data_IF_462801044036
#
_entry.id   IF_462801044036
#
_cell.length_a   1.000
_cell.length_b   1.000
_cell.length_c   1.000
_cell.angle_alpha   90.00
_cell.angle_beta   90.00
_cell.angle_gamma   90.00
#
_symmetry.space_group_name_H-M   'P 1'
#
loop_
_entity.id
_entity.type
_entity.pdbx_description
1 polymer ?
#
# COMPACT_ATOMS: atom_id res chain seq x y z
N UNK A 1 8.83 -41.60 -17.43
CA UNK A 1 8.03 -40.95 -16.58
C UNK A 1 7.21 -42.22 -16.28
N UNK A 2 6.95 -43.52 -16.76
CA UNK A 2 6.05 -44.46 -17.00
C UNK A 2 6.40 -44.97 -15.29
N UNK A 3 7.49 -45.49 -15.22
CA UNK A 3 8.10 -46.06 -13.56
C UNK A 3 7.45 -45.07 -12.65
N UNK A 4 7.38 -43.70 -12.28
CA UNK A 4 6.85 -43.07 -11.25
C UNK A 4 5.33 -43.37 -11.46
N UNK A 5 4.71 -43.76 -12.66
CA UNK A 5 3.22 -43.07 -12.18
C UNK A 5 2.66 -45.14 -11.54
N UNK A 6 3.37 -46.26 -12.06
CA UNK A 6 3.68 -47.48 -11.07
C UNK A 6 3.61 -47.17 -9.33
N UNK A 7 4.59 -46.33 -8.86
CA UNK A 7 5.29 -46.45 -7.29
C UNK A 7 4.27 -46.02 -6.78
N UNK A 8 3.48 -45.01 -6.96
CA UNK A 8 1.91 -44.02 -6.29
C UNK A 8 0.79 -44.34 -6.45
N UNK A 9 0.15 -45.68 -7.42
CA UNK A 9 -0.93 -46.56 -7.87
C UNK A 9 -1.04 -47.16 -6.79
N UNK A 10 -2.59 -46.84 -6.56
CA UNK A 10 -3.08 -48.04 -5.33
C UNK A 10 -2.34 -47.66 -3.53
N UNK A 11 -1.51 -46.68 -3.65
CA UNK A 11 -1.77 -46.39 -2.39
C UNK A 11 -1.92 -45.50 -1.57
N UNK A 12 -2.08 -45.32 -0.14
CA UNK A 12 -2.93 -44.16 0.67
C UNK A 12 -1.66 -43.68 1.60
N UNK A 13 -1.64 -42.51 1.24
CA UNK A 13 -0.82 -41.31 1.48
C UNK A 13 -1.46 -40.35 2.57
N UNK A 14 -0.49 -40.42 3.76
CA UNK A 14 -0.74 -39.53 5.50
C UNK A 14 -0.57 -38.10 4.47
N UNK A 15 -1.55 -36.87 4.12
CA UNK A 15 -1.23 -35.67 3.95
C UNK A 15 -1.53 -34.66 5.09
N UNK A 16 -0.49 -34.14 5.72
CA UNK A 16 -0.62 -32.84 6.51
C UNK A 16 -1.15 -31.82 5.95
N UNK A 17 -1.90 -31.07 6.75
CA UNK A 17 -2.47 -29.90 6.64
C UNK A 17 -2.58 -28.29 7.79
N UNK A 18 -2.46 -27.25 7.52
CA UNK A 18 -3.07 -26.50 8.35
C UNK A 18 -4.96 -26.47 8.29
N UNK A 19 -5.52 -26.34 9.27
CA UNK A 19 -6.63 -26.33 8.89
C UNK A 19 -7.86 -25.12 8.91
N UNK A 20 -7.52 -23.72 8.90
CA UNK A 20 -7.59 -22.75 9.35
C UNK A 20 -6.89 -21.46 7.84
N UNK A 21 -6.61 -22.32 7.24
CA UNK A 21 -5.66 -21.10 6.27
C UNK A 21 -6.43 -21.11 5.09
N UNK A 22 -7.76 -20.52 5.00
CA UNK A 22 -8.29 -20.10 3.43
C UNK A 22 -7.84 -18.44 2.80
N UNK A 23 -8.21 -18.69 1.70
CA UNK A 23 -8.17 -19.81 0.79
C UNK A 23 -7.05 -20.77 0.28
N UNK A 24 -6.45 -20.99 1.01
CA UNK A 24 -5.08 -21.53 0.26
C UNK A 24 -4.86 -22.60 0.71
N UNK A 25 -5.47 -22.96 2.32
CA UNK A 25 -5.78 -24.60 2.34
C UNK A 25 -6.88 -24.94 3.47
N UNK A 26 -7.82 -25.70 3.76
CA UNK A 26 -8.54 -26.11 4.69
C UNK A 26 -9.10 -27.11 4.89
N UNK A 27 -10.08 -27.49 5.77
CA UNK A 27 -10.36 -28.70 6.16
C UNK A 27 -11.85 -28.56 7.13
N UNK A 28 -12.36 -29.24 6.32
CA UNK A 28 -14.06 -29.69 7.02
C UNK A 28 -14.47 -30.95 7.45
N UNK A 29 -15.35 -31.21 8.31
CA UNK A 29 -15.17 -32.61 8.73
C UNK A 29 -17.12 -33.03 7.92
N UNK A 30 -16.54 -34.05 6.98
CA UNK A 30 -17.94 -34.67 6.35
C UNK A 30 -19.14 -35.04 7.25
N UNK A 31 -20.11 -34.63 7.76
CA UNK A 31 -20.91 -34.43 8.43
C UNK A 31 -21.66 -36.35 8.29
N UNK A 32 -21.75 -36.95 7.49
CA UNK A 32 -22.24 -38.31 7.03
C UNK A 32 -21.12 -39.49 7.30
N UNK A 33 -19.96 -38.98 7.19
CA UNK A 33 -18.47 -39.93 7.16
C UNK A 33 -17.72 -40.18 8.82
N UNK A 34 -17.83 -38.63 8.84
CA UNK A 34 -16.71 -38.45 10.25
C UNK A 34 -15.50 -38.07 9.46
N UNK A 35 -15.30 -38.52 7.75
CA UNK A 35 -14.12 -38.36 7.53
C UNK A 35 -13.62 -37.01 7.26
N UNK A 36 -12.16 -36.14 7.81
CA UNK A 36 -11.74 -35.19 7.30
C UNK A 36 -11.81 -34.88 5.45
N UNK A 37 -11.89 -33.63 5.00
CA UNK A 37 -12.27 -33.50 3.59
C UNK A 37 -11.60 -31.73 3.71
N UNK A 38 -10.50 -31.84 2.67
CA UNK A 38 -9.25 -30.91 2.25
C UNK A 38 -10.24 -30.04 1.46
N UNK A 39 -9.61 -28.65 2.09
CA UNK A 39 -10.50 -28.18 0.60
C UNK A 39 -9.35 -26.23 0.14
N UNK A 40 -9.49 -25.83 -0.51
CA UNK A 40 -8.83 -25.07 -0.73
C UNK A 40 -7.62 -25.13 -2.38
N UNK A 41 -7.05 -24.00 -2.37
CA UNK A 41 -6.01 -24.36 -4.20
C UNK A 41 -5.24 -25.62 -3.66
N UNK A 42 -4.43 -25.94 -2.87
CA UNK A 42 -3.46 -26.85 -1.77
C UNK A 42 -4.42 -27.88 -2.73
N UNK A 43 -5.25 -28.40 -2.06
CA UNK A 43 -6.49 -29.47 -2.34
C UNK A 43 -6.53 -29.59 -3.68
N UNK A 44 -6.87 -28.97 -4.24
CA UNK A 44 -7.10 -28.95 -5.61
C UNK A 44 -6.31 -29.44 -6.48
N UNK A 45 -4.81 -29.08 -5.96
CA UNK A 45 -3.92 -29.82 -6.95
C UNK A 45 -3.80 -30.77 -6.56
N UNK A 46 -3.82 -31.33 -5.13
CA UNK A 46 -3.56 -32.78 -4.64
C UNK A 46 -4.55 -33.61 -5.10
N UNK A 47 -5.77 -33.05 -5.33
CA UNK A 47 -6.70 -33.91 -6.19
C UNK A 47 -6.66 -34.32 -7.63
N UNK A 48 -6.10 -33.33 -8.02
CA UNK A 48 -5.44 -33.40 -9.47
C UNK A 48 -4.29 -34.61 -9.68
N UNK A 49 -3.32 -33.94 -9.04
CA UNK A 49 -2.33 -35.16 -8.35
C UNK A 49 -2.98 -36.79 -8.25
N UNK A 50 -3.55 -36.68 -7.27
CA UNK A 50 -4.79 -38.01 -7.18
C UNK A 50 -5.16 -38.77 -8.30
N UNK A 51 -5.88 -37.49 -8.57
CA UNK A 51 -6.56 -38.85 -9.99
C UNK A 51 -5.20 -38.91 -11.24
N UNK A 52 -4.62 -37.86 -11.37
CA UNK A 52 -3.40 -38.57 -12.52
C UNK A 52 -2.30 -39.68 -11.95
N UNK A 53 -2.36 -39.95 -10.92
CA UNK A 53 -0.88 -41.18 -10.38
C UNK A 53 -2.40 -42.08 -9.99
N UNK A 54 -3.37 -41.58 -9.64
CA UNK A 54 -4.29 -43.15 -9.20
C UNK A 54 -3.92 -43.81 -7.23
N UNK A 55 -3.40 -42.67 -6.49
CA UNK A 55 -3.28 -42.96 -5.06
C UNK A 55 -4.66 -41.88 -4.47
N UNK A 56 -5.03 -42.64 -3.13
CA UNK A 56 -5.58 -41.98 -2.17
C UNK A 56 -5.15 -41.35 -1.06
N UNK A 57 -5.61 -40.83 -0.69
CA UNK A 57 -5.12 -39.99 0.68
C UNK A 57 -6.05 -39.73 1.85
N UNK A 58 -5.44 -39.39 3.07
CA UNK A 58 -5.81 -38.86 3.98
C UNK A 58 -6.13 -37.95 5.03
N UNK A 59 -5.88 -37.14 5.69
CA UNK A 59 -5.61 -36.06 6.37
C UNK A 59 -5.63 -36.04 7.64
N UNK A 60 -4.22 -35.69 8.14
CA UNK A 60 -3.76 -35.71 9.08
C UNK A 60 -3.22 -34.55 9.89
N UNK A 61 -4.43 -33.89 11.24
CA UNK A 61 -3.95 -32.67 11.27
C UNK A 61 -2.79 -32.49 12.95
N UNK A 62 -1.85 -31.22 12.52
CA UNK A 62 -0.79 -31.20 13.04
C UNK A 62 -1.80 -31.01 14.99
N UNK A 63 -1.02 -31.58 15.79
CA UNK A 63 -1.57 -30.64 17.27
C UNK A 63 -1.53 -29.22 17.69
N UNK A 64 -0.44 -28.61 17.35
CA UNK A 64 0.12 -27.19 17.00
C UNK A 64 -0.21 -26.90 15.37
N UNK A 65 -0.80 -25.69 15.41
CA UNK A 65 -1.31 -24.81 13.67
C UNK A 65 -0.34 -23.81 13.81
N UNK A 66 1.29 -24.39 13.53
CA UNK A 66 2.35 -23.53 13.60
C UNK A 66 3.39 -24.17 12.32
N UNK A 67 3.77 -23.02 11.76
CA UNK A 67 5.08 -24.09 11.24
C UNK A 67 6.47 -23.44 11.12
N UNK A 68 6.56 -23.25 12.51
CA UNK A 68 7.88 -23.41 13.13
C UNK A 68 8.40 -25.05 13.78
N UNK A 69 9.23 -25.97 13.84
CA UNK A 69 9.95 -26.69 14.25
C UNK A 69 9.62 -26.76 16.08
N UNK A 70 8.62 -27.10 15.79
CA UNK A 70 8.42 -27.25 17.36
C UNK A 70 7.56 -28.74 17.33
N UNK A 71 7.23 -29.42 18.75
CA UNK A 71 6.59 -30.84 18.72
C UNK A 71 5.45 -30.23 18.43
N UNK A 72 4.86 -31.36 18.00
CA UNK A 72 3.45 -31.54 17.17
C UNK A 72 3.25 -30.43 16.12
N UNK A 73 3.92 -29.60 15.82
CA UNK A 73 3.86 -28.78 14.60
C UNK A 73 3.85 -29.70 12.99
N UNK A 74 3.40 -28.91 11.82
CA UNK A 74 3.51 -29.53 10.70
C UNK A 74 4.61 -29.99 10.34
N UNK A 75 5.50 -29.38 10.78
CA UNK A 75 6.79 -29.40 10.43
C UNK A 75 7.36 -30.98 11.41
N UNK A 76 7.48 -31.19 12.47
CA UNK A 76 7.57 -32.34 12.92
C UNK A 76 6.86 -33.07 12.98
N UNK A 77 5.28 -32.89 12.43
CA UNK A 77 5.10 -34.78 12.33
C UNK A 77 5.50 -35.14 11.06
N UNK A 78 5.75 -34.00 10.13
CA UNK A 78 6.78 -34.49 8.77
C UNK A 78 7.89 -35.05 8.80
N UNK A 79 8.21 -34.38 9.81
CA UNK A 79 10.26 -35.07 10.56
C UNK A 79 10.01 -36.46 10.98
N UNK A 80 9.15 -36.64 11.85
CA UNK A 80 9.11 -38.06 12.36
C UNK A 80 8.24 -39.09 11.44
N UNK A 81 7.90 -38.98 10.49
CA UNK A 81 7.39 -39.59 9.50
C UNK A 81 5.75 -40.04 9.98
N UNK A 82 4.84 -39.16 10.59
CA UNK A 82 3.84 -39.41 10.92
C UNK A 82 2.38 -38.92 9.82
N UNK A 83 3.42 -38.04 8.49
CA UNK A 83 2.74 -37.36 7.70
C UNK A 83 3.89 -38.23 6.58
N UNK A 84 3.34 -38.38 5.03
CA UNK A 84 4.14 -38.88 3.90
C UNK A 84 4.03 -37.31 2.92
N UNK A 85 3.36 -36.47 3.06
CA UNK A 85 3.47 -35.20 2.71
C UNK A 85 2.42 -33.97 3.48
N UNK A 86 2.96 -32.59 2.93
CA UNK A 86 1.97 -31.68 3.33
C UNK A 86 1.30 -31.28 2.18
N UNK A 87 0.24 -30.86 2.36
CA UNK A 87 -0.32 -29.94 1.61
C UNK A 87 -1.01 -28.68 1.69
N UNK A 88 -0.37 -27.64 1.40
CA UNK A 88 -0.47 -26.30 2.39
C UNK A 88 1.04 -24.99 1.97
N UNK A 89 -0.10 -24.35 1.63
CA UNK A 89 0.99 -22.71 1.13
C UNK A 89 2.26 -22.80 2.51
N UNK A 90 3.45 -23.15 2.78
CA UNK A 90 4.09 -23.08 3.24
C UNK A 90 5.23 -22.89 2.54
N UNK A 91 5.74 -21.29 3.37
CA UNK A 91 6.81 -20.57 2.25
C UNK A 91 8.47 -21.30 2.32
N UNK A 92 9.07 -21.58 1.59
CA UNK A 92 10.75 -21.71 1.14
C UNK A 92 11.56 -20.58 2.24
N UNK A 93 11.87 -20.48 3.62
CA UNK A 93 12.65 -19.82 3.95
C UNK A 93 14.10 -19.97 3.64
N UNK A 94 14.53 -19.33 2.46
CA UNK A 94 15.80 -19.50 2.31
C UNK A 94 16.91 -18.60 3.49
N UNK A 95 16.90 -18.97 4.73
CA UNK A 95 17.74 -18.39 5.43
C UNK A 95 19.13 -18.97 5.44
N UNK A 96 19.80 -18.26 4.92
CA UNK A 96 21.57 -18.20 4.70
C UNK A 96 21.68 -18.27 6.58
N UNK A 97 22.29 -19.49 6.84
CA UNK A 97 22.87 -19.31 8.12
C UNK A 97 24.10 -19.03 7.72
N UNK A 98 23.96 -17.94 8.75
CA UNK A 98 25.60 -16.93 8.99
C UNK A 98 26.49 -18.11 9.75
N UNK A 99 27.66 -18.60 8.96
CA UNK A 99 28.48 -19.42 9.54
C UNK A 99 28.94 -18.92 10.98
N UNK A 100 28.85 -18.19 10.97
CA UNK A 100 29.73 -16.88 12.09
C UNK A 100 29.11 -17.18 13.39
N UNK A 101 27.97 -17.79 13.91
CA UNK A 101 28.00 -17.78 14.98
C UNK A 101 28.56 -19.71 15.83
N UNK A 102 28.83 -20.35 15.07
CA UNK A 102 29.52 -21.78 15.01
C UNK A 102 30.96 -21.47 15.32
N UNK A 103 31.66 -20.00 15.87
CA UNK A 103 33.13 -19.93 16.17
C UNK A 103 33.74 -19.64 17.35
N UNK A 104 32.61 -20.33 18.51
CA UNK A 104 32.55 -20.57 19.80
C UNK A 104 32.74 -21.66 20.00
N UNK A 105 32.52 -22.38 19.64
CA UNK A 105 32.36 -24.07 20.43
C UNK A 105 33.37 -25.13 19.90
N UNK A 106 34.82 -25.06 20.68
CA UNK A 106 35.73 -26.47 20.35
C UNK A 106 34.74 -27.73 20.49
N UNK A 107 34.36 -28.55 19.28
CA UNK A 107 34.69 -29.48 18.71
C UNK A 107 34.41 -29.58 17.47
N UNK A 108 35.00 -30.13 16.83
CA UNK A 108 34.70 -29.83 15.18
C UNK A 108 34.82 -31.04 14.82
N UNK A 109 34.56 -32.00 15.14
CA UNK A 109 33.87 -33.39 14.91
C UNK A 109 32.32 -33.77 14.96
N UNK A 110 32.17 -33.60 16.59
CA UNK A 110 30.54 -33.64 16.73
C UNK A 110 29.69 -32.61 16.12
N UNK A 111 30.37 -31.37 15.78
CA UNK A 111 29.74 -30.27 14.86
C UNK A 111 29.46 -30.61 13.42
N UNK A 112 30.88 -31.03 12.87
CA UNK A 112 30.84 -31.68 11.71
C UNK A 112 29.52 -32.55 11.45
N UNK A 113 29.48 -33.30 12.16
CA UNK A 113 28.52 -35.08 12.28
C UNK A 113 26.84 -34.03 12.25
N UNK A 114 27.19 -33.35 13.19
CA UNK A 114 25.49 -32.58 13.99
C UNK A 114 24.95 -31.31 12.46
N UNK A 115 26.16 -31.03 11.57
CA UNK A 115 25.82 -30.63 10.95
C UNK A 115 25.29 -30.81 9.62
N UNK A 116 26.35 -31.99 8.80
CA UNK A 116 25.82 -33.21 8.44
C UNK A 116 24.26 -33.88 8.72
N UNK A 117 24.10 -34.34 9.58
CA UNK A 117 22.52 -34.85 10.06
C UNK A 117 21.57 -33.46 9.71
N UNK A 118 22.09 -32.28 10.18
CA UNK A 118 21.16 -30.81 9.96
C UNK A 118 21.18 -30.64 8.49
N UNK A 119 22.30 -30.79 7.83
CA UNK A 119 22.21 -30.88 6.25
C UNK A 119 21.69 -31.95 5.51
N UNK A 120 21.57 -33.22 6.32
CA UNK A 120 20.39 -33.97 5.38
C UNK A 120 19.57 -34.09 6.08
N UNK A 121 18.84 -33.48 6.86
CA UNK A 121 17.32 -33.24 7.02
C UNK A 121 16.80 -32.02 5.94
N UNK A 122 17.64 -31.75 4.76
CA UNK A 122 17.17 -31.03 3.56
C UNK A 122 15.95 -31.30 3.04
N UNK A 123 14.58 -30.66 3.61
CA UNK A 123 13.26 -31.04 3.31
C UNK A 123 13.33 -30.35 1.93
N UNK A 124 12.82 -31.92 0.95
CA UNK A 124 12.27 -32.00 -0.61
C UNK A 124 11.01 -31.39 -0.78
N UNK A 125 11.52 -29.88 -0.86
CA UNK A 125 10.46 -28.86 -1.73
C UNK A 125 9.88 -29.50 -3.16
N UNK A 126 8.88 -29.46 -3.69
CA UNK A 126 8.06 -29.59 -4.60
C UNK A 126 8.51 -28.37 -5.55
N UNK A 127 8.26 -28.15 -6.87
CA UNK A 127 8.30 -26.85 -7.51
C UNK A 127 7.62 -25.77 -6.43
N UNK A 128 8.62 -24.38 -6.72
CA UNK A 128 7.51 -23.29 -5.92
C UNK A 128 6.59 -23.05 -6.81
N UNK A 129 5.32 -22.67 -6.05
CA UNK A 129 4.05 -22.31 -6.82
C UNK A 129 3.75 -21.32 -7.36
N UNK A 130 4.80 -20.19 -6.44
CA UNK A 130 4.74 -19.20 -6.78
C UNK A 130 5.52 -17.78 -5.78
N UNK A 131 6.07 -16.89 -6.38
CA UNK A 131 6.79 -15.92 -5.02
C UNK A 131 5.72 -14.87 -4.51
N UNK A 132 5.67 -14.59 -3.19
CA UNK A 132 4.89 -13.50 -2.28
C UNK A 132 5.92 -12.44 -1.80
N UNK A 133 5.43 -11.58 -1.73
CA UNK A 133 6.24 -10.26 -1.08
C UNK A 133 5.52 -10.26 0.24
N UNK A 134 6.30 -10.03 1.27
CA UNK A 134 6.14 -9.49 2.62
C UNK A 134 5.60 -7.88 2.63
N UNK A 135 4.26 -8.01 2.78
CA UNK A 135 3.32 -6.34 2.88
C UNK A 135 3.24 -5.93 4.10
N UNK A 136 3.14 -4.76 4.61
CA UNK A 136 2.27 -3.97 5.53
C UNK A 136 1.05 -3.56 5.64
N UNK A 137 0.30 -4.70 6.19
CA UNK A 137 -1.62 -4.14 6.08
C UNK A 137 -1.69 -2.99 7.26
N UNK A 138 -2.06 -1.87 6.62
CA UNK A 138 -2.13 -0.71 7.26
C UNK A 138 -3.96 -0.14 7.08
N UNK A 139 -4.73 0.05 8.41
CA UNK A 139 -6.05 0.43 7.95
C UNK A 139 -5.91 1.95 7.31
N UNK A 140 -6.91 1.72 5.87
CA UNK A 140 -7.58 3.23 5.38
C UNK A 140 -7.61 4.31 6.21
N UNK A 141 -6.56 5.23 5.73
CA UNK A 141 -6.39 6.78 6.40
C UNK A 141 -7.90 7.56 6.41
N UNK A 142 -9.04 7.32 7.27
CA UNK A 142 -10.25 8.00 7.37
C UNK A 142 -11.02 9.30 6.42
N UNK A 143 -9.98 10.20 6.08
CA UNK A 143 -9.87 11.02 5.45
C UNK A 143 -9.13 10.79 4.01
N UNK A 144 -9.60 11.24 2.89
CA UNK A 144 -8.87 11.25 1.47
C UNK A 144 -9.63 12.65 1.07
N UNK A 145 -10.65 13.30 1.37
CA UNK A 145 -10.45 14.65 1.08
C UNK A 145 -10.98 16.00 2.16
N UNK A 146 -10.49 16.18 2.84
CA UNK A 146 -11.03 17.56 3.34
C UNK A 146 -11.38 18.72 2.51
N UNK A 147 -12.43 19.36 1.64
CA UNK A 147 -12.48 20.58 0.95
C UNK A 147 -11.85 21.53 1.44
N UNK A 148 -10.88 21.76 2.05
CA UNK A 148 -9.64 22.48 2.16
C UNK A 148 -8.77 22.63 0.92
N UNK A 149 -8.86 21.92 0.25
CA UNK A 149 -8.37 21.43 -1.09
C UNK A 149 -7.87 23.02 -2.21
N UNK A 150 -9.23 23.50 -2.12
CA UNK A 150 -9.96 24.55 -2.71
C UNK A 150 -8.96 25.92 -2.23
N UNK A 151 -9.04 26.26 -1.05
CA UNK A 151 -8.72 27.16 -0.23
C UNK A 151 -7.30 26.90 0.20
N UNK A 152 -6.28 25.84 0.00
CA UNK A 152 -4.76 25.44 0.76
C UNK A 152 -3.74 26.08 0.31
N UNK A 153 -3.50 26.66 -0.95
CA UNK A 153 -2.78 27.42 -1.86
C UNK A 153 -2.22 28.12 -0.70
N UNK A 154 -3.01 28.62 0.86
CA UNK A 154 -2.80 30.12 1.25
C UNK A 154 -3.26 29.32 2.68
N UNK A 155 -2.51 30.11 3.73
CA UNK A 155 -2.85 30.41 4.91
C UNK A 155 -4.15 31.11 5.10
N UNK A 156 -4.77 30.76 6.39
CA UNK A 156 -6.08 31.73 6.06
C UNK A 156 -5.74 33.34 6.87
N UNK A 157 -4.65 33.27 7.18
CA UNK A 157 -4.11 34.86 7.37
C UNK A 157 -3.88 35.32 5.99
N UNK A 158 -3.19 34.66 5.51
CA UNK A 158 -2.93 35.58 4.23
C UNK A 158 -4.47 35.75 3.26
N UNK A 159 -5.13 34.93 3.25
CA UNK A 159 -6.89 35.41 2.86
C UNK A 159 -7.55 36.71 3.43
N UNK A 160 -6.85 36.39 4.52
CA UNK A 160 -7.52 38.34 5.20
C UNK A 160 -6.70 38.73 5.33
N UNK A 161 -5.68 39.16 4.88
CA UNK A 161 -4.57 40.12 4.60
C UNK A 161 -5.28 41.07 2.37
N UNK A 162 -5.68 39.36 2.31
CA UNK A 162 -5.79 40.27 0.55
C UNK A 162 -6.80 40.75 0.95
N UNK A 163 -8.27 40.47 1.21
CA UNK A 163 -9.71 40.50 1.75
C UNK A 163 -9.53 41.96 2.24
N UNK A 164 -8.42 42.45 3.41
CA UNK A 164 -8.10 43.70 3.89
C UNK A 164 -7.59 44.59 3.16
N UNK A 165 -6.85 44.01 2.19
CA UNK A 165 -5.91 44.90 0.89
C UNK A 165 -6.71 45.54 -0.22
N UNK A 166 -8.05 44.33 -0.59
CA UNK A 166 -9.36 44.94 -1.56
C UNK A 166 -9.59 46.11 -1.08
N UNK A 167 -10.32 45.97 0.60
CA UNK A 167 -11.28 46.66 1.25
C UNK A 167 -10.58 48.19 1.03
N UNK A 168 -9.34 47.98 1.41
CA UNK A 168 -8.76 49.46 1.83
C UNK A 168 -7.85 50.50 0.51
N UNK A 169 -8.14 49.62 -0.47
CA UNK A 169 -7.73 50.59 -1.54
C UNK A 169 -8.37 51.12 -2.09
N UNK A 170 -9.87 51.00 -1.96
CA UNK A 170 -10.97 52.00 -3.00
C UNK A 170 -11.18 52.76 -2.23
N UNK A 171 -10.95 53.28 -0.57
CA UNK A 171 -11.10 54.37 0.14
C UNK A 171 -9.75 55.36 0.24
N UNK A 172 -8.56 54.57 -0.12
CA UNK A 172 -7.69 55.43 -0.86
C UNK A 172 -7.25 55.94 -1.99
N UNK A 173 -7.53 54.87 -2.95
CA UNK A 173 -8.23 55.52 -4.25
C UNK A 173 -8.98 56.94 -4.45
N UNK A 174 -10.13 56.76 -3.75
CA UNK A 174 -11.00 58.05 -3.54
C UNK A 174 -10.16 59.20 -2.76
N UNK A 175 -9.69 59.05 -1.87
CA UNK A 175 -8.19 60.22 -1.00
C UNK A 175 -7.68 60.52 -2.11
N UNK A 176 -7.31 59.99 -2.91
CA UNK A 176 -5.96 60.46 -3.56
C UNK A 176 -6.81 61.34 -4.91
N UNK A 177 -7.89 60.74 -5.24
CA UNK A 177 -9.03 61.84 -6.18
C UNK A 177 -9.37 63.15 -5.42
N UNK A 178 -9.51 62.82 -4.39
CA UNK A 178 -10.03 63.98 -3.84
C UNK A 178 -8.90 65.03 -3.23
N UNK A 179 -7.93 64.54 -2.93
CA UNK A 179 -6.73 65.32 -2.70
C UNK A 179 -5.71 65.98 -4.20
N UNK A 180 -6.16 65.46 -5.03
CA UNK A 180 -5.57 66.12 -6.67
C UNK A 180 -6.86 66.92 -7.00
N UNK A 181 -8.15 66.60 -6.82
CA UNK A 181 -8.62 68.05 -7.04
C UNK A 181 -8.63 69.18 -6.54
N UNK A 182 -8.31 68.97 -5.08
CA UNK A 182 -8.11 69.81 -3.80
C UNK A 182 -6.93 70.78 -4.39
N UNK A 183 -5.55 70.11 -4.66
CA UNK A 183 -4.20 70.66 -5.44
C UNK A 183 -4.60 71.28 -6.78
N UNK A 184 -5.30 70.67 -8.16
CA UNK A 184 -5.09 71.14 -9.25
C UNK A 184 -6.11 72.09 -9.47
N UNK A 185 -7.11 72.25 -8.52
CA UNK A 185 -8.37 73.04 -8.93
C UNK A 185 -9.27 73.03 -10.66
N UNK A 186 -8.82 71.94 -10.57
CA UNK A 186 -9.89 71.06 -11.78
C UNK A 186 -10.90 70.73 -11.47
N UNK A 187 -12.14 70.89 -12.03
CA UNK A 187 -13.21 70.12 -12.08
C UNK A 187 -13.23 68.58 -12.24
N UNK A 188 -12.54 67.49 -11.71
CA UNK A 188 -11.88 66.29 -12.28
C UNK A 188 -13.47 65.22 -11.88
N UNK A 189 -14.49 64.54 -12.70
CA UNK A 189 -15.20 63.76 -11.87
C UNK A 189 -14.68 63.12 -11.19
N UNK A 190 -15.66 63.28 -9.81
CA UNK A 190 -15.17 61.96 -8.84
C UNK A 190 -15.92 60.92 -9.25
N UNK A 191 -14.83 59.48 -8.54
CA UNK A 191 -16.16 58.22 -8.76
C UNK A 191 -16.03 57.80 -7.22
N UNK A 192 -17.48 57.75 -7.24
CA UNK A 192 -17.90 57.29 -5.66
C UNK A 192 -17.02 55.66 -5.69
N UNK A 193 -17.02 55.33 -4.53
CA UNK A 193 -16.03 54.75 -3.61
C UNK A 193 -16.43 53.27 -4.13
N UNK A 194 -17.28 52.71 -4.47
CA UNK A 194 -18.04 51.59 -4.82
C UNK A 194 -17.86 51.49 -6.46
N UNK A 195 -17.40 52.37 -7.09
CA UNK A 195 -16.96 52.26 -8.37
C UNK A 195 -15.11 52.27 -8.59
N UNK A 196 -14.74 52.79 -7.64
CA UNK A 196 -12.93 52.50 -7.07
C UNK A 196 -12.95 51.26 -7.14
N UNK A 197 -13.59 50.56 -5.79
CA UNK A 197 -13.72 49.28 -5.19
C UNK A 197 -13.95 48.16 -6.35
N UNK A 198 -14.65 48.54 -7.02
CA UNK A 198 -15.22 47.60 -8.17
C UNK A 198 -14.20 47.60 -9.38
N UNK A 199 -13.35 48.90 -9.81
CA UNK A 199 -12.31 48.57 -10.57
C UNK A 199 -11.04 47.41 -10.38
N UNK A 200 -10.66 48.33 -9.02
CA UNK A 200 -9.87 47.41 -8.42
C UNK A 200 -9.72 45.86 -8.56
N UNK A 201 -11.30 45.44 -7.69
CA UNK A 201 -11.79 44.17 -8.06
C UNK A 201 -11.24 43.75 -9.64
N UNK A 202 -12.31 44.06 -10.40
CA UNK A 202 -11.52 43.79 -11.95
C UNK A 202 -10.77 43.57 -12.30
N UNK A 203 -9.62 44.28 -12.06
CA UNK A 203 -8.23 44.68 -12.41
C UNK A 203 -7.31 43.71 -11.93
N UNK A 204 -7.64 43.30 -10.35
CA UNK A 204 -6.91 41.42 -9.63
C UNK A 204 -7.80 40.32 -10.25
N UNK A 205 -8.75 40.53 -10.76
CA UNK A 205 -8.97 39.17 -11.01
C UNK A 205 -8.74 39.08 -12.93
N UNK A 206 -7.89 39.98 -13.50
CA UNK A 206 -7.23 39.83 -14.53
C UNK A 206 -9.11 40.01 -15.69
N UNK A 207 -10.11 40.52 -14.83
CA UNK A 207 -11.16 40.44 -16.03
C UNK A 207 -11.50 41.94 -16.41
N UNK A 208 -10.87 43.05 -16.64
CA UNK A 208 -11.11 43.94 -16.64
C UNK A 208 -12.29 44.90 -16.36
N UNK A 209 -12.26 46.34 -16.31
CA UNK A 209 -13.43 46.93 -16.03
C UNK A 209 -13.81 47.92 -17.04
N UNK A 210 -15.28 48.08 -16.99
CA UNK A 210 -16.02 49.17 -18.25
C UNK A 210 -15.40 50.54 -17.56
N UNK A 211 -14.60 51.12 -16.06
CA UNK A 211 -14.24 51.97 -16.30
C UNK A 211 -13.01 52.52 -16.69
N UNK A 212 -12.75 53.15 -17.77
CA UNK A 212 -11.58 53.37 -18.19
C UNK A 212 -11.23 55.27 -17.27
N UNK A 213 -9.89 55.12 -16.43
CA UNK A 213 -9.65 56.20 -16.02
C UNK A 213 -9.27 57.38 -17.05
N UNK A 214 -9.72 57.74 -17.59
CA UNK A 214 -9.58 59.43 -18.21
C UNK A 214 -8.51 60.20 -17.67
N UNK A 215 -7.36 60.07 -17.16
CA UNK A 215 -6.58 61.68 -16.96
C UNK A 215 -5.10 61.18 -17.59
N UNK A 216 -4.75 61.87 -18.55
CA UNK A 216 -3.87 62.44 -19.19
C UNK A 216 -2.71 62.89 -18.39
N UNK A 217 -1.49 62.22 -18.05
CA UNK A 217 -0.20 62.58 -17.30
C UNK A 217 -0.56 62.08 -16.15
N UNK A 218 0.33 60.68 -15.57
CA UNK A 218 1.05 60.21 -14.47
C UNK A 218 1.23 58.84 -13.74
N UNK A 219 -0.20 58.29 -14.48
CA UNK A 219 -0.49 57.01 -13.52
C UNK A 219 -0.41 55.67 -14.65
N UNK A 220 0.11 55.91 -16.32
CA UNK A 220 -0.08 54.79 -16.46
C UNK A 220 1.66 54.38 -17.17
N UNK A 221 2.23 54.00 -15.99
CA UNK A 221 3.58 53.06 -16.08
C UNK A 221 4.03 51.95 -17.04
N UNK A 222 2.57 51.61 -17.64
CA UNK A 222 2.48 50.30 -18.31
C UNK A 222 2.74 50.42 -20.00
N UNK A 223 2.69 51.37 -20.43
CA UNK A 223 2.89 51.61 -21.92
C UNK A 223 4.74 51.73 -22.51
N UNK A 224 5.18 50.52 -21.65
CA UNK A 224 6.41 50.82 -22.22
C UNK A 224 7.67 49.28 -21.44
N UNK A 225 6.79 48.40 -22.01
CA UNK A 225 7.39 46.90 -22.04
C UNK A 225 6.53 45.73 -23.13
N UNK A 226 6.92 46.09 -24.21
CA UNK A 226 6.39 44.47 -24.79
C UNK A 226 6.74 45.08 -26.30
N UNK A 227 8.27 43.97 -26.25
CA UNK A 227 8.52 43.31 -27.63
C UNK A 227 8.36 43.86 -28.90
N UNK A 228 9.02 44.54 -29.80
CA UNK A 228 9.44 43.23 -31.03
C UNK A 228 10.76 43.34 -30.33
#
# INVERSE_FOLDING_TARGET
MQLQNELLKGKKLRVGTLPDQKPMSWVTTNNKTGKLEGHGIAFEILNTLSAKYEFSYEIILPSRKTLLDQDGSIMNILKTGEVDMVAAFVPVLNIKKNKMAALVKSEEEELKLQLQQEEAMQWKWGIELGQSQYVVMMKRPHESATGSGLLAPFEIEVWFLILISLVLIGPIMHAIMRVRRWLSGTHSELYPISACTWFVYGALMKQGSTLNPRTGDSTNIDNYVEFH
#
